data_IF_365806611569
#
_entry.id   IF_365806611569
#
_cell.length_a   1.000
_cell.length_b   1.000
_cell.length_c   1.000
_cell.angle_alpha   90.00
_cell.angle_beta   90.00
_cell.angle_gamma   90.00
#
_symmetry.space_group_name_H-M   'P 1'
#
loop_
_entity.id
_entity.type
_entity.pdbx_description
1 polymer ?
#
# COMPACT_ATOMS: atom_id res chain seq x y z
N UNK A 1 11.24 10.88 17.05
CA UNK A 1 11.18 10.63 15.68
C UNK A 1 9.59 10.07 16.14
N UNK A 2 8.44 10.59 16.19
CA UNK A 2 7.39 10.53 16.24
C UNK A 2 6.22 9.80 15.44
N UNK A 3 6.47 8.71 14.59
CA UNK A 3 5.66 8.53 13.79
C UNK A 3 4.06 7.88 14.07
N UNK A 4 3.03 8.99 13.37
CA UNK A 4 1.99 9.02 13.57
C UNK A 4 1.59 7.60 13.66
N UNK A 5 0.99 7.26 15.56
CA UNK A 5 0.14 6.01 15.46
C UNK A 5 -1.19 6.49 15.36
N UNK A 6 -2.15 6.86 13.91
CA UNK A 6 -3.49 6.95 13.37
C UNK A 6 -3.77 5.13 13.69
N UNK A 7 -4.96 4.28 14.61
CA UNK A 7 -5.07 3.19 14.42
C UNK A 7 -5.36 2.52 13.67
N UNK A 8 -5.03 2.56 12.54
CA UNK A 8 -5.07 2.00 11.18
C UNK A 8 -3.86 1.22 10.42
N UNK A 9 -4.01 0.21 10.27
CA UNK A 9 -2.97 -0.34 9.36
C UNK A 9 -2.80 0.28 8.11
N UNK A 10 -1.90 0.81 7.46
CA UNK A 10 -1.26 1.13 6.16
C UNK A 10 -1.51 0.41 5.13
N UNK A 11 -2.37 0.77 3.72
CA UNK A 11 -2.38 -0.40 2.93
C UNK A 11 -1.42 -1.08 2.44
N UNK A 12 0.00 -0.60 2.54
CA UNK A 12 0.97 -1.27 1.87
C UNK A 12 1.22 -2.35 3.04
N UNK A 13 1.13 -2.18 4.37
CA UNK A 13 1.44 -3.25 5.03
C UNK A 13 0.17 -4.28 5.23
N UNK A 14 -0.91 -3.94 5.03
CA UNK A 14 -1.86 -4.55 4.87
C UNK A 14 -1.36 -5.96 3.83
N UNK A 15 -0.74 -5.08 2.60
CA UNK A 15 -0.88 -6.16 1.46
C UNK A 15 0.04 -7.25 1.48
N UNK A 16 1.54 -6.97 2.17
CA UNK A 16 2.14 -7.49 2.68
C UNK A 16 2.03 -8.81 4.06
N UNK A 17 0.84 -8.10 4.31
CA UNK A 17 0.56 -9.63 5.52
C UNK A 17 -0.38 -10.24 4.86
N UNK A 18 -1.14 -9.99 3.87
CA UNK A 18 -2.04 -10.63 2.55
C UNK A 18 -0.88 -11.65 1.63
N UNK A 19 0.37 -11.23 1.34
CA UNK A 19 1.43 -11.98 0.78
C UNK A 19 1.02 -11.86 -0.70
N UNK A 20 0.67 -10.74 -0.95
CA UNK A 20 0.03 -9.81 -2.08
C UNK A 20 1.19 -9.44 -3.01
N UNK A 21 2.57 -8.96 -2.37
CA UNK A 21 3.12 -8.04 -2.27
C UNK A 21 4.64 -8.70 -1.30
N UNK A 22 5.54 -8.17 -1.95
CA UNK A 22 6.66 -8.49 -1.19
C UNK A 22 7.35 -6.92 -0.47
N UNK A 23 8.32 -7.08 0.57
CA UNK A 23 8.84 -5.80 1.05
C UNK A 23 9.38 -4.84 0.09
N UNK A 24 10.34 -5.36 -0.76
CA UNK A 24 11.32 -5.09 -1.95
C UNK A 24 10.22 -4.47 -2.83
N UNK A 25 9.27 -4.86 -2.85
CA UNK A 25 7.90 -4.33 -4.72
C UNK A 25 7.81 -2.70 -3.62
N UNK A 26 6.97 -3.12 -2.31
CA UNK A 26 6.63 -2.12 -1.48
C UNK A 26 6.87 -0.91 -1.47
N UNK A 27 8.50 -1.45 -0.82
CA UNK A 27 9.87 -0.60 -0.95
C UNK A 27 9.85 0.54 -2.47
N UNK A 28 9.71 0.12 -3.45
CA UNK A 28 10.33 0.37 -4.77
C UNK A 28 8.96 1.40 -4.95
N UNK A 29 7.84 0.70 -4.67
CA UNK A 29 6.58 1.92 -5.15
C UNK A 29 6.55 2.93 -3.79
N UNK A 30 7.07 2.66 -2.88
CA UNK A 30 7.06 4.13 -1.99
C UNK A 30 7.89 4.66 -2.85
N UNK A 31 9.35 4.69 -2.85
CA UNK A 31 10.17 5.75 -3.13
C UNK A 31 9.69 6.04 -4.61
N UNK A 32 9.01 5.36 -5.62
CA UNK A 32 8.37 5.95 -6.91
C UNK A 32 6.88 7.13 -6.41
N UNK A 33 6.51 6.66 -5.03
CA UNK A 33 5.07 8.12 -4.87
C UNK A 33 6.04 9.23 -4.21
N UNK A 34 7.09 8.89 -3.15
CA UNK A 34 8.20 9.97 -2.94
C UNK A 34 8.68 10.59 -4.13
N UNK A 35 8.99 10.35 -5.06
CA UNK A 35 9.39 10.87 -6.67
C UNK A 35 8.29 11.56 -6.89
N UNK A 36 6.89 10.89 -7.18
CA UNK A 36 6.18 11.82 -7.94
C UNK A 36 5.36 12.76 -6.99
N UNK A 37 5.81 13.80 -7.65
CA UNK A 37 5.70 14.95 -6.72
C UNK A 37 3.76 15.40 -7.21
N UNK A 38 3.10 14.40 -7.35
CA UNK A 38 1.19 14.63 -7.22
C UNK A 38 0.79 13.68 -6.41
N UNK A 39 1.20 13.46 -5.80
CA UNK A 39 0.26 12.58 -4.14
C UNK A 39 -0.52 11.29 -5.04
N UNK A 40 -0.03 10.69 -5.50
CA UNK A 40 -0.22 9.56 -6.28
C UNK A 40 -0.47 8.02 -5.32
N UNK A 41 -1.42 7.84 -5.68
CA UNK A 41 -1.64 6.59 -4.48
C UNK A 41 -0.83 5.34 -4.51
N UNK A 42 -0.34 5.04 -3.50
CA UNK A 42 0.61 3.29 -3.53
C UNK A 42 -0.38 2.59 -4.25
N UNK A 43 -1.42 2.24 -4.20
CA UNK A 43 -2.20 1.36 -4.85
C UNK A 43 -2.21 1.24 -6.13
N UNK A 44 -2.44 2.61 -6.78
CA UNK A 44 -1.95 2.62 -8.09
C UNK A 44 -0.70 2.40 -8.86
N UNK A 45 0.21 2.46 -7.89
CA UNK A 45 1.57 2.46 -8.16
C UNK A 45 1.67 0.94 -8.49
N UNK A 46 1.50 0.42 -7.24
CA UNK A 46 1.61 -1.38 -7.12
C UNK A 46 0.89 -1.96 -8.33
N UNK A 47 -0.33 -1.39 -8.59
CA UNK A 47 -1.61 -2.10 -10.14
C UNK A 47 -0.63 -1.99 -11.52
N UNK A 48 -0.24 -0.42 -11.55
CA UNK A 48 0.75 -0.31 -12.89
C UNK A 48 1.91 -0.72 -13.00
N UNK A 49 2.58 -1.09 -11.80
CA UNK A 49 3.75 -1.95 -12.05
C UNK A 49 3.52 -3.55 -12.22
N UNK A 50 2.38 -3.71 -11.79
CA UNK A 50 1.95 -5.29 -11.80
C UNK A 50 2.23 -5.77 -10.71
N UNK A 51 2.58 -5.07 -9.67
CA UNK A 51 3.01 -5.97 -8.41
C UNK A 51 1.71 -6.86 -7.53
N UNK A 52 0.76 -5.99 -7.57
CA UNK A 52 -0.69 -6.77 -7.14
C UNK A 52 -1.55 -5.94 -8.25
N UNK A 53 -2.94 -7.22 -7.80
CA UNK A 53 -3.76 -7.23 -9.07
C UNK A 53 -5.06 -6.15 -8.05
N UNK A 54 -5.94 -6.07 -8.68
CA UNK A 54 -6.75 -5.05 -8.39
C UNK A 54 -8.18 -5.62 -6.94
N UNK A 55 -8.13 -6.89 -7.29
CA UNK A 55 -8.77 -7.53 -5.98
C UNK A 55 -8.30 -7.40 -5.02
N UNK A 56 -6.50 -7.67 -4.59
CA UNK A 56 -5.85 -7.46 -3.38
C UNK A 56 -5.94 -5.77 -2.97
N UNK A 57 -5.74 -5.35 -3.82
CA UNK A 57 -6.31 -3.90 -3.46
C UNK A 57 -7.53 -4.04 -2.94
N UNK A 58 -8.85 -4.17 -3.24
CA UNK A 58 -9.87 -3.87 -3.23
C UNK A 58 -9.78 -4.92 -1.34
N UNK A 59 -9.74 -5.98 -1.17
CA UNK A 59 -9.30 -6.86 -0.17
C UNK A 59 -8.69 -6.10 0.74
N UNK A 60 -7.49 -5.45 0.80
CA UNK A 60 -6.72 -4.57 1.60
C UNK A 60 -7.38 -3.05 2.46
N UNK A 61 -8.08 -2.57 1.10
CA UNK A 61 -9.09 -1.27 1.73
C UNK A 61 -10.20 -1.36 2.19
N UNK A 62 -10.86 -3.23 1.92
CA UNK A 62 -11.95 -3.91 3.08
C UNK A 62 -11.14 -3.60 4.38
N UNK A 63 -10.27 -4.45 3.90
CA UNK A 63 -9.43 -4.83 5.36
C UNK A 63 -9.54 -3.20 6.19
N UNK A 64 -8.92 -2.65 5.75
CA UNK A 64 -8.53 -1.34 6.22
C UNK A 64 -9.75 -0.37 6.37
N UNK A 65 -10.75 -0.49 6.18
CA UNK A 65 -11.61 0.15 6.05
C UNK A 65 -12.61 -0.48 7.59
N UNK A 66 -12.57 -1.44 7.90
CA UNK A 66 -13.28 -2.60 8.90
C UNK A 66 -12.03 -2.18 10.42
N UNK A 67 -11.01 -1.95 10.00
CA UNK A 67 -10.33 -1.74 11.11
C UNK A 67 -10.20 -0.09 11.71
N UNK A 68 -11.54 0.28 11.08
CA UNK A 68 -11.61 1.59 12.00
C UNK A 68 -12.37 1.78 13.01
#
# INVERSE_FOLDING_TARGET
MEAAQSGRKPLGEILLEQGSITEDRLREALQIQASTSGGRMLGQILLSRGYVKRHHIDIALAKQRNMR
#
